data_IF_851333692158
#
_entry.id   IF_851333692158
#
_cell.length_a   1.000
_cell.length_b   1.000
_cell.length_c   1.000
_cell.angle_alpha   90.00
_cell.angle_beta   90.00
_cell.angle_gamma   90.00
#
_symmetry.space_group_name_H-M   'P 1'
#
loop_
_entity.id
_entity.type
_entity.pdbx_description
1 polymer ?
#
# COMPACT_ATOMS: atom_id res chain seq x y z
N UNK A 1 -42.33 -42.62 -8.92
CA UNK A 1 -43.16 -41.79 -7.75
C UNK A 1 -42.30 -41.96 -6.42
N UNK A 2 -41.10 -40.89 -5.79
CA UNK A 2 -41.35 -39.29 -5.96
C UNK A 2 -39.73 -38.48 -6.19
N UNK A 3 -39.59 -37.78 -7.18
CA UNK A 3 -39.14 -36.66 -6.74
C UNK A 3 -39.20 -35.82 -5.76
N UNK A 4 -37.87 -35.49 -4.98
CA UNK A 4 -38.07 -34.31 -3.79
C UNK A 4 -36.32 -33.91 -4.40
N UNK A 5 -36.02 -32.71 -4.94
CA UNK A 5 -36.46 -31.44 -4.97
C UNK A 5 -35.50 -30.97 -3.40
N UNK A 6 -34.49 -30.84 -3.08
CA UNK A 6 -34.00 -30.40 -1.92
C UNK A 6 -32.95 -29.42 -2.40
N UNK A 7 -33.06 -27.96 -3.17
CA UNK A 7 -32.54 -27.06 -3.30
C UNK A 7 -32.25 -26.50 -1.98
N UNK A 8 -31.27 -26.82 -1.30
CA UNK A 8 -30.73 -26.13 -0.08
C UNK A 8 -29.98 -25.09 -0.41
N UNK A 9 -30.64 -23.45 -0.56
CA UNK A 9 -30.68 -22.02 -0.54
C UNK A 9 -29.15 -22.24 0.45
N UNK A 10 -28.44 -21.88 -0.36
CA UNK A 10 -27.18 -21.18 -0.35
C UNK A 10 -27.39 -19.79 -0.45
N UNK A 11 -28.09 -19.16 0.89
CA UNK A 11 -28.12 -17.63 0.92
C UNK A 11 -26.40 -17.26 1.37
N UNK A 12 -26.16 -16.60 0.17
CA UNK A 12 -25.27 -15.82 0.19
C UNK A 12 -25.46 -14.57 1.29
N UNK A 13 -25.01 -14.72 2.61
CA UNK A 13 -24.75 -13.71 3.30
C UNK A 13 -23.97 -12.65 2.91
N UNK A 14 -24.84 -11.81 2.07
CA UNK A 14 -24.06 -10.29 1.69
C UNK A 14 -24.39 -9.81 2.44
N UNK A 15 -23.21 -9.63 3.01
CA UNK A 15 -23.01 -8.69 4.31
C UNK A 15 -23.00 -7.15 3.68
N UNK A 16 -23.43 -6.09 3.81
CA UNK A 16 -23.63 -4.71 2.88
C UNK A 16 -22.11 -4.20 3.70
N UNK A 17 -21.51 -3.81 2.54
CA UNK A 17 -19.82 -3.19 2.87
C UNK A 17 -20.53 -1.61 3.45
N UNK A 18 -20.27 -1.70 4.54
CA UNK A 18 -20.89 -0.17 5.32
C UNK A 18 -19.65 0.57 4.47
N UNK A 19 -20.64 1.27 3.87
CA UNK A 19 -19.97 2.79 3.36
C UNK A 19 -19.78 3.65 4.65
N UNK A 20 -17.60 3.79 4.30
CA UNK A 20 -17.11 4.66 4.85
C UNK A 20 -17.92 6.09 4.63
N UNK A 21 -18.25 6.78 6.21
CA UNK A 21 -18.70 7.88 5.95
C UNK A 21 -17.20 9.02 5.43
N UNK A 22 -17.88 9.97 5.10
CA UNK A 22 -17.19 11.31 4.50
C UNK A 22 -15.87 11.42 5.50
N UNK A 23 -16.17 11.80 6.89
CA UNK A 23 -15.43 12.10 7.90
C UNK A 23 -14.17 11.03 7.77
N UNK A 24 -14.70 9.98 7.68
CA UNK A 24 -13.67 8.25 7.71
C UNK A 24 -12.84 8.34 6.27
N UNK A 25 -13.35 8.48 5.09
CA UNK A 25 -12.81 8.58 4.30
C UNK A 25 -12.14 10.30 3.63
N UNK A 26 -12.12 11.29 4.46
CA UNK A 26 -11.44 12.15 4.45
C UNK A 26 -9.97 11.83 5.82
N UNK A 27 -9.98 11.49 6.67
CA UNK A 27 -8.87 11.05 7.51
C UNK A 27 -7.96 10.16 6.67
N UNK A 28 -8.97 9.01 5.99
CA UNK A 28 -8.09 7.62 5.86
C UNK A 28 -6.89 8.24 4.24
N UNK A 29 -7.55 9.08 3.75
CA UNK A 29 -6.96 9.66 2.76
C UNK A 29 -5.59 10.67 3.16
N UNK A 30 -5.52 11.36 4.30
CA UNK A 30 -5.06 12.42 4.75
C UNK A 30 -3.99 11.68 5.34
N UNK A 31 -4.19 9.98 6.13
CA UNK A 31 -3.32 9.54 6.73
C UNK A 31 -2.50 8.57 5.56
N UNK A 32 -3.26 8.14 4.63
CA UNK A 32 -2.38 7.41 3.77
C UNK A 32 -1.40 8.38 2.94
N UNK A 33 -1.59 10.01 2.89
CA UNK A 33 -0.76 11.01 2.09
C UNK A 33 0.38 10.67 3.15
N UNK A 34 0.53 10.92 4.19
CA UNK A 34 1.38 11.52 5.33
C UNK A 34 2.22 9.46 5.56
N UNK A 35 1.36 8.94 5.29
CA UNK A 35 2.47 7.57 5.16
C UNK A 35 3.08 7.69 4.21
N UNK A 36 2.72 7.52 2.62
CA UNK A 36 3.33 7.47 1.71
C UNK A 36 4.54 9.09 1.40
N UNK A 37 4.22 9.98 2.10
CA UNK A 37 5.55 10.73 2.31
C UNK A 37 6.70 10.62 2.92
N UNK A 38 6.53 9.53 4.14
CA UNK A 38 7.09 8.94 5.34
C UNK A 38 7.90 8.28 4.48
N UNK A 39 7.20 7.56 3.96
CA UNK A 39 7.99 6.29 2.90
C UNK A 39 8.80 6.74 1.67
N UNK A 40 8.80 8.07 1.06
CA UNK A 40 9.47 8.45 0.07
C UNK A 40 10.39 9.41 1.11
N UNK A 41 10.53 9.67 2.37
CA UNK A 41 11.30 10.19 2.79
C UNK A 41 12.64 9.42 3.54
N UNK A 42 11.82 7.93 3.63
CA UNK A 42 13.09 7.08 4.17
C UNK A 42 14.00 6.51 2.84
N UNK A 43 13.66 6.39 1.84
CA UNK A 43 13.71 6.19 0.45
C UNK A 43 15.19 7.02 -0.26
N UNK A 44 14.61 8.29 0.15
CA UNK A 44 15.81 9.26 0.10
C UNK A 44 16.82 9.12 1.25
N UNK A 45 17.09 8.95 2.17
CA UNK A 45 17.67 8.44 3.91
C UNK A 45 18.31 7.37 3.05
N UNK A 46 17.96 6.46 2.46
CA UNK A 46 18.49 5.18 2.40
C UNK A 46 19.67 5.15 0.93
N UNK A 47 18.94 5.99 0.12
CA UNK A 47 19.93 6.29 -1.52
C UNK A 47 20.16 7.91 -1.25
N UNK A 48 20.25 8.47 -0.28
CA UNK A 48 20.40 9.69 -0.71
C UNK A 48 20.32 10.63 -2.04
N UNK A 49 19.44 10.40 -2.99
CA UNK A 49 18.54 11.32 -3.90
C UNK A 49 17.92 12.08 -3.61
N UNK A 50 17.62 12.83 -4.27
CA UNK A 50 16.93 13.85 -3.92
C UNK A 50 15.03 13.55 -4.38
N UNK A 51 14.42 14.17 -3.58
CA UNK A 51 12.95 13.96 -3.38
C UNK A 51 12.67 13.62 -4.61
N UNK A 52 12.49 14.75 -5.55
CA UNK A 52 11.65 14.78 -6.44
C UNK A 52 12.28 13.54 -7.43
N UNK A 53 13.88 12.97 -7.50
CA UNK A 53 14.07 11.67 -8.38
C UNK A 53 13.29 10.59 -7.68
N UNK A 54 13.42 9.91 -6.30
CA UNK A 54 12.41 9.19 -5.49
C UNK A 54 11.33 9.07 -5.58
N UNK A 55 10.25 10.37 -5.75
CA UNK A 55 8.95 10.35 -6.30
C UNK A 55 8.74 10.07 -7.76
N UNK A 56 9.73 10.15 -8.72
CA UNK A 56 9.39 9.49 -9.92
C UNK A 56 10.02 8.73 -10.30
N UNK A 57 10.29 7.69 -9.15
CA UNK A 57 10.31 6.05 -9.20
C UNK A 57 9.27 5.46 -8.31
N UNK A 58 8.68 5.84 -7.37
CA UNK A 58 7.42 5.51 -6.92
C UNK A 58 6.19 5.07 -7.95
N UNK A 59 5.72 4.13 -7.77
CA UNK A 59 4.21 2.88 -8.31
C UNK A 59 3.31 4.34 -8.52
N UNK A 60 2.30 4.77 -9.19
CA UNK A 60 1.14 5.01 -9.26
C UNK A 60 0.48 4.22 -7.99
N UNK A 61 -0.31 5.21 -7.55
CA UNK A 61 -1.47 4.57 -6.69
C UNK A 61 -2.10 3.42 -7.24
N UNK A 62 -2.26 2.53 -6.45
CA UNK A 62 -3.34 1.16 -6.35
C UNK A 62 -2.71 -0.03 -7.62
N UNK A 63 -1.65 0.22 -7.83
CA UNK A 63 -0.89 -0.79 -8.45
C UNK A 63 -0.79 -2.28 -8.30
N UNK A 64 -1.03 -3.53 -8.17
CA UNK A 64 -1.26 -4.53 -7.52
C UNK A 64 0.22 -5.18 -7.76
N UNK A 65 1.13 -4.41 -7.90
CA UNK A 65 2.77 -4.76 -7.92
C UNK A 65 3.79 -4.39 -6.54
N UNK A 66 4.34 -5.30 -5.90
CA UNK A 66 5.31 -5.09 -4.82
C UNK A 66 6.12 -4.12 -5.39
N UNK A 67 5.78 -2.83 -4.55
CA UNK A 67 6.10 -1.47 -4.27
C UNK A 67 7.76 -1.60 -3.75
N UNK A 68 7.93 -2.01 -3.45
CA UNK A 68 9.53 -1.85 -3.14
C UNK A 68 10.85 -2.64 -4.09
N UNK A 69 10.13 -3.61 -4.35
CA UNK A 69 10.97 -4.30 -5.73
C UNK A 69 10.81 -3.03 -7.19
N UNK A 70 9.92 -2.37 -7.45
CA UNK A 70 9.16 -1.44 -8.27
C UNK A 70 10.52 -0.41 -8.17
N UNK A 71 10.40 0.02 -6.86
CA UNK A 71 11.17 1.47 -6.32
C UNK A 71 12.66 1.07 -6.54
N UNK A 72 12.92 0.13 -6.67
CA UNK A 72 14.39 -0.41 -6.49
C UNK A 72 14.70 -0.59 -7.83
N UNK A 73 13.93 -1.41 -8.73
CA UNK A 73 14.32 -1.36 -10.33
C UNK A 73 14.28 0.20 -10.49
N UNK A 74 12.80 0.77 -10.51
CA UNK A 74 12.82 2.56 -11.22
C UNK A 74 14.76 3.35 -10.86
N UNK A 75 14.77 3.02 -9.38
CA UNK A 75 15.97 3.81 -9.07
C UNK A 75 17.40 3.31 -9.56
N UNK A 76 17.41 1.97 -9.25
CA UNK A 76 18.68 1.37 -10.24
C UNK A 76 18.94 1.98 -11.76
N UNK A 77 17.09 1.90 -12.44
CA UNK A 77 17.58 2.34 -13.72
C UNK A 77 17.81 4.22 -14.34
N UNK A 78 17.14 4.81 -13.27
CA UNK A 78 17.88 5.92 -13.30
C UNK A 78 19.31 6.37 -13.05
N UNK A 79 19.58 5.79 -12.06
CA UNK A 79 21.22 5.94 -11.57
C UNK A 79 22.07 5.08 -12.70
N UNK A 80 21.01 4.03 -13.44
CA UNK A 80 22.83 3.21 -13.73
C UNK A 80 23.12 2.41 -13.36
N UNK A 81 23.59 2.15 -11.74
CA UNK A 81 23.71 1.48 -11.58
C UNK A 81 22.74 0.73 -10.13
N UNK A 82 23.55 -0.71 -9.99
CA UNK A 82 22.45 -1.63 -8.71
C UNK A 82 22.66 -0.78 -7.49
N UNK A 83 21.47 -0.90 -6.74
CA UNK A 83 21.50 -0.50 -5.17
C UNK A 83 22.39 -1.07 -4.62
N UNK A 84 22.78 -1.17 -3.14
CA UNK A 84 23.57 -2.21 -2.64
C UNK A 84 22.49 -2.86 -2.10
N UNK A 85 23.21 -4.42 -1.76
CA UNK A 85 22.15 -5.20 -0.75
C UNK A 85 21.31 -4.99 0.39
N UNK A 86 22.33 -3.90 1.37
CA UNK A 86 21.96 -3.17 2.30
C UNK A 86 20.79 -2.56 2.69
N UNK A 87 20.86 -1.30 1.44
CA UNK A 87 19.81 -0.15 0.58
C UNK A 87 18.97 -1.39 0.40
N UNK A 88 18.77 -2.32 -0.38
CA UNK A 88 17.59 -2.95 -1.08
C UNK A 88 16.81 -3.67 -0.14
N UNK A 89 17.38 -3.94 0.99
CA UNK A 89 16.99 -4.81 2.81
C UNK A 89 15.91 -3.72 2.89
N UNK A 90 16.91 -2.54 2.88
CA UNK A 90 16.54 -1.40 4.39
C UNK A 90 15.34 -0.66 3.22
N UNK A 91 15.35 -0.76 2.27
CA UNK A 91 13.86 -0.58 1.37
C UNK A 91 12.87 -1.01 1.42
N UNK A 92 13.26 -3.06 1.42
CA UNK A 92 11.94 -3.64 1.46
C UNK A 92 11.71 -3.26 3.70
N UNK A 93 12.34 -3.15 4.32
CA UNK A 93 12.02 -3.19 5.51
C UNK A 93 11.42 -1.31 5.96
N UNK A 94 11.18 -0.44 4.88
CA UNK A 94 10.84 0.51 4.89
C UNK A 94 9.19 0.28 3.85
N UNK A 95 9.03 -0.35 3.13
CA UNK A 95 7.79 -0.95 2.68
C UNK A 95 6.99 -1.79 3.73
N UNK A 96 7.82 -2.63 4.40
CA UNK A 96 6.76 -3.31 5.44
C UNK A 96 6.44 -2.01 6.39
N UNK A 97 7.11 -1.53 7.02
CA UNK A 97 6.48 -0.37 7.83
C UNK A 97 5.50 0.45 7.46
N UNK A 98 5.38 0.52 6.25
CA UNK A 98 4.31 1.41 5.54
C UNK A 98 3.24 0.84 5.25
N UNK A 99 3.34 -0.39 4.84
CA UNK A 99 2.11 -1.71 4.81
C UNK A 99 1.59 -2.03 6.18
N UNK A 100 2.69 -1.93 7.35
CA UNK A 100 2.21 -2.15 8.79
C UNK A 100 1.36 -0.84 8.96
N UNK A 101 1.71 0.56 8.57
CA UNK A 101 0.89 1.54 9.12
C UNK A 101 0.07 2.19 8.14
N UNK A 102 -0.40 1.60 6.80
CA UNK A 102 -1.81 1.81 5.97
C UNK A 102 -2.72 0.90 6.59
N UNK A 103 -2.72 -0.39 6.96
CA UNK A 103 -3.23 -1.53 8.15
C UNK A 103 -3.67 -0.62 9.22
N UNK A 104 -2.67 -0.12 10.33
CA UNK A 104 -3.08 0.82 11.09
C UNK A 104 -4.17 1.53 11.08
N UNK A 105 -4.17 2.74 10.03
CA UNK A 105 -5.05 3.78 9.46
C UNK A 105 -5.84 3.24 8.92
N UNK A 106 -6.01 1.69 8.55
CA UNK A 106 -7.93 1.65 7.71
C UNK A 106 -8.63 1.33 8.83
N UNK A 107 -7.54 0.75 10.63
CA UNK A 107 -8.34 0.28 11.85
C UNK A 107 -8.48 1.66 12.31
N UNK A 108 -8.17 3.06 12.40
CA UNK A 108 -8.26 4.11 13.19
C UNK A 108 -9.16 4.48 12.39
N UNK A 109 -9.41 4.70 11.16
CA UNK A 109 -10.28 5.58 10.19
C UNK A 109 -11.85 4.82 11.10
N UNK A 110 -11.92 3.71 11.63
CA UNK A 110 -12.96 2.87 11.76
C UNK A 110 -13.80 3.74 13.05
N UNK A 111 -12.68 4.40 13.73
CA UNK A 111 -13.21 5.39 14.77
C UNK A 111 -13.52 6.34 14.65
N UNK A 112 -13.36 6.98 13.64
CA UNK A 112 -13.46 8.76 13.17
C UNK A 112 -15.41 8.41 12.78
#
# INVERSE_FOLDING_TARGET
MKFLLSLLACCCMLSPAIAQTPAQTAFLKAETRRIEDQFVRRIVDITRLPDAQVRSAMPAEGRITDPAARVVAAIEQQRGQPLSDEQKQAIAQADEERRSALVAARAAAKDK
#
